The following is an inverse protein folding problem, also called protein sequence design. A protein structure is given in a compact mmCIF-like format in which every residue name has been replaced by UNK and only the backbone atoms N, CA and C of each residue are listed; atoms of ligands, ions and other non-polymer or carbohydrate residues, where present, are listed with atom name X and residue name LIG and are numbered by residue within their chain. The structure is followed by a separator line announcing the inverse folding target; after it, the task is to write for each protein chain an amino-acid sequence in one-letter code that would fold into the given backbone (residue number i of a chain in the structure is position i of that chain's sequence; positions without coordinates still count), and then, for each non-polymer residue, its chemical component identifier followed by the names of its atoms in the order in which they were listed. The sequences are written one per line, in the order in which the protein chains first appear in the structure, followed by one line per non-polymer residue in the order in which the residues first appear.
data_IF_832070030494
#
_entry.id   IF_832070030494
#
_cell.length_a   1.000
_cell.length_b   1.000
_cell.length_c   1.000
_cell.angle_alpha   90.00
_cell.angle_beta   90.00
_cell.angle_gamma   90.00
#
_symmetry.space_group_name_H-M   'P 1'
#
loop_
_entity.id
_entity.type
_entity.pdbx_description
1 polymer ?
#
# COMPACT_ATOMS: atom_id res chain seq x y z
N UNK A 1 -24.22 -31.30 1.30
CA UNK A 1 -22.74 -31.82 1.71
C UNK A 1 -21.35 -32.50 1.52
N UNK A 2 -21.14 -31.30 0.28
CA UNK A 2 -19.45 -31.74 -0.13
C UNK A 2 -18.65 -30.68 -0.92
N UNK A 3 -19.35 -29.19 0.01
CA UNK A 3 -18.29 -27.67 -0.57
C UNK A 3 -17.53 -27.99 0.77
N UNK A 4 -18.04 -28.42 2.26
CA UNK A 4 -16.91 -28.28 3.06
C UNK A 4 -15.48 -29.44 3.02
N UNK A 5 -15.31 -29.84 2.01
CA UNK A 5 -14.54 -30.89 1.66
C UNK A 5 -13.61 -29.90 0.69
N UNK A 6 -13.95 -29.08 0.09
CA UNK A 6 -13.25 -27.81 -0.97
C UNK A 6 -12.61 -26.91 -0.46
N UNK A 7 -13.69 -26.58 0.66
CA UNK A 7 -12.75 -25.25 1.43
C UNK A 7 -11.53 -26.06 2.48
N UNK A 8 -11.58 -27.49 3.27
CA UNK A 8 -10.36 -28.14 3.30
C UNK A 8 -9.33 -28.19 2.62
N UNK A 9 -9.49 -28.18 1.28
CA UNK A 9 -8.14 -28.08 0.47
C UNK A 9 -7.85 -26.80 -0.19
N UNK A 10 -8.62 -25.80 0.02
CA UNK A 10 -8.32 -24.44 -0.27
C UNK A 10 -7.53 -23.56 1.11
N UNK A 11 -7.82 -24.36 2.30
CA UNK A 11 -7.09 -23.92 4.05
C UNK A 11 -5.99 -24.49 3.68
N UNK A 12 -5.81 -25.94 3.54
CA UNK A 12 -4.18 -26.28 3.47
C UNK A 12 -2.98 -25.69 1.90
N UNK A 13 -3.59 -25.33 0.94
CA UNK A 13 -3.27 -24.21 0.14
C UNK A 13 -2.66 -22.82 0.61
N UNK A 14 -3.47 -22.26 1.50
CA UNK A 14 -3.49 -20.58 1.75
C UNK A 14 -2.47 -21.01 2.80
N UNK A 15 -2.76 -22.07 3.60
CA UNK A 15 -1.68 -22.19 4.41
C UNK A 15 0.05 -22.56 3.99
N UNK A 16 -0.33 -23.34 2.95
CA UNK A 16 0.98 -23.79 2.26
C UNK A 16 2.02 -22.12 1.92
N UNK A 17 0.68 -21.66 1.09
CA UNK A 17 1.31 -20.39 0.33
C UNK A 17 1.92 -19.26 1.58
N UNK A 18 1.21 -19.05 2.11
CA UNK A 18 1.81 -18.30 3.57
C UNK A 18 3.11 -18.66 4.16
N UNK A 19 3.37 -20.07 4.37
CA UNK A 19 4.29 -20.59 4.78
C UNK A 19 5.80 -20.84 4.35
N UNK A 20 5.63 -20.84 2.61
CA UNK A 20 6.88 -20.62 1.77
C UNK A 20 7.11 -19.43 1.51
N UNK A 21 6.29 -18.13 1.51
CA UNK A 21 6.39 -16.90 1.55
C UNK A 21 6.88 -16.92 2.94
N UNK A 22 6.67 -17.10 3.99
CA UNK A 22 7.76 -16.55 5.50
C UNK A 22 9.14 -17.60 5.16
N UNK A 23 8.75 -18.55 5.00
CA UNK A 23 10.30 -18.95 4.47
C UNK A 23 11.29 -18.22 4.04
N UNK A 24 10.86 -18.14 2.47
CA UNK A 24 11.35 -17.34 1.45
C UNK A 24 11.88 -15.72 1.77
N UNK A 25 10.99 -15.34 2.73
CA UNK A 25 11.32 -14.09 3.32
C UNK A 25 12.32 -14.33 4.06
N UNK A 26 12.24 -14.93 5.12
CA UNK A 26 13.13 -14.85 6.47
C UNK A 26 14.70 -15.50 5.85
N UNK A 27 14.98 -16.54 4.58
CA UNK A 27 16.02 -17.04 4.40
C UNK A 27 16.82 -15.71 3.58
N UNK A 28 16.43 -14.67 3.09
CA UNK A 28 16.76 -13.54 2.46
C UNK A 28 16.93 -12.72 3.75
N UNK A 29 16.17 -12.34 4.80
CA UNK A 29 16.32 -11.13 5.97
C UNK A 29 17.09 -11.66 7.16
N UNK A 30 17.48 -13.09 7.35
CA UNK A 30 17.98 -13.76 8.51
C UNK A 30 19.61 -14.05 8.13
N UNK A 31 20.39 -12.78 8.02
CA UNK A 31 21.77 -12.81 7.86
C UNK A 31 22.44 -12.85 9.26
N UNK A 32 21.74 -12.05 9.81
CA UNK A 32 22.66 -11.96 11.79
C UNK A 32 22.07 -12.32 12.65
N UNK A 33 22.34 -13.48 13.46
CA UNK A 33 22.07 -14.24 14.82
C UNK A 33 20.97 -13.08 15.48
N UNK A 34 20.94 -12.42 15.58
CA UNK A 34 19.98 -11.43 16.76
C UNK A 34 18.49 -11.19 15.69
N UNK A 35 18.68 -11.03 13.87
CA UNK A 35 17.44 -11.51 13.48
C UNK A 35 16.75 -12.24 13.25
N UNK A 36 17.62 -13.55 13.74
CA UNK A 36 17.10 -15.23 13.98
C UNK A 36 15.81 -14.49 15.52
N UNK A 37 16.68 -14.45 16.31
CA UNK A 37 15.94 -14.27 17.67
C UNK A 37 14.60 -13.20 17.83
N UNK A 38 14.86 -12.48 16.46
CA UNK A 38 13.94 -11.19 16.44
C UNK A 38 12.65 -12.04 15.90
N UNK A 39 12.88 -12.77 14.65
CA UNK A 39 11.67 -13.70 13.75
C UNK A 39 11.21 -14.48 14.87
N UNK A 40 11.68 -15.63 15.89
CA UNK A 40 11.17 -16.42 16.84
C UNK A 40 10.49 -15.45 18.08
N UNK A 41 10.73 -14.38 17.91
CA UNK A 41 10.09 -12.99 19.29
C UNK A 41 9.15 -12.56 18.82
N UNK A 42 9.05 -12.64 17.73
CA UNK A 42 7.86 -11.48 16.87
C UNK A 42 6.97 -12.95 16.77
N UNK A 43 6.76 -14.48 16.24
CA UNK A 43 6.08 -14.92 16.31
C UNK A 43 5.88 -15.61 17.93
N UNK A 44 6.64 -15.51 18.95
CA UNK A 44 5.77 -15.69 19.89
C UNK A 44 5.10 -14.56 20.88
N UNK A 45 5.69 -13.46 20.44
CA UNK A 45 4.38 -12.33 21.38
C UNK A 45 3.28 -12.06 19.84
N UNK A 46 2.88 -12.65 19.21
CA UNK A 46 1.58 -12.54 18.35
C UNK A 46 0.96 -13.64 18.85
N UNK A 47 1.23 -14.94 18.94
CA UNK A 47 0.57 -16.30 19.58
C UNK A 47 0.75 -16.18 21.17
N UNK A 48 1.33 -15.79 21.84
CA UNK A 48 1.16 -15.97 23.17
C UNK A 48 1.00 -14.88 23.81
N UNK A 49 1.29 -13.99 23.41
CA UNK A 49 0.90 -12.51 24.17
C UNK A 49 -0.02 -11.39 23.08
N UNK A 50 -0.80 -12.15 22.24
CA UNK A 50 -1.51 -11.45 21.40
C UNK A 50 -1.16 -10.29 21.14
N UNK A 51 0.14 -9.70 20.91
CA UNK A 51 0.41 -8.87 20.11
C UNK A 51 0.00 -8.04 19.28
N UNK A 52 0.02 -7.00 18.58
CA UNK A 52 -1.07 -6.57 18.04
C UNK A 52 0.42 -6.31 16.36
N UNK A 53 -0.01 -6.23 15.52
CA UNK A 53 1.09 -6.12 14.47
C UNK A 53 1.66 -5.04 14.54
N UNK A 54 1.01 -3.60 14.76
CA UNK A 54 1.78 -2.34 15.04
C UNK A 54 2.55 -2.24 16.18
N UNK A 55 2.45 -3.08 17.21
CA UNK A 55 3.35 -2.86 18.60
C UNK A 55 4.59 -3.69 18.04
N UNK A 56 4.26 -4.90 17.55
CA UNK A 56 5.45 -5.67 17.33
C UNK A 56 6.48 -5.13 15.75
N UNK A 57 6.06 -4.19 15.62
CA UNK A 57 6.70 -3.80 13.96
C UNK A 57 7.69 -2.31 14.96
N UNK A 58 6.55 -1.62 15.63
CA UNK A 58 7.23 -0.56 15.92
C UNK A 58 8.63 -1.47 17.66
N UNK A 59 8.37 -2.04 18.00
CA UNK A 59 9.61 -2.36 19.00
C UNK A 59 10.86 -3.22 18.30
N UNK A 60 10.27 -3.80 17.36
CA UNK A 60 11.43 -4.34 16.38
C UNK A 60 12.27 -3.67 15.97
N UNK A 61 11.36 -2.71 15.15
CA UNK A 61 12.53 -1.54 14.58
C UNK A 61 13.25 -1.01 15.66
N UNK A 62 12.39 -0.19 16.95
CA UNK A 62 13.55 0.17 18.14
C UNK A 62 14.44 -0.51 18.30
N UNK A 63 14.47 -2.18 18.42
CA UNK A 63 15.20 -2.64 19.00
C UNK A 63 16.59 -2.75 17.29
N UNK A 64 16.12 -2.66 16.35
CA UNK A 64 17.08 -2.88 14.89
C UNK A 64 17.84 -1.42 15.32
N UNK A 65 17.18 -0.24 15.54
CA UNK A 65 18.24 1.21 16.12
C UNK A 65 18.87 0.90 17.13
N UNK A 66 18.37 0.38 18.11
CA UNK A 66 19.03 0.11 19.34
C UNK A 66 20.17 -0.59 19.29
N UNK A 67 20.54 -2.24 18.62
CA UNK A 67 21.97 -2.67 18.05
C UNK A 67 22.18 -2.07 17.44
N UNK A 68 22.07 -1.56 15.91
CA UNK A 68 23.19 -0.98 15.36
C UNK A 68 24.08 0.24 15.89
N UNK A 69 23.25 1.24 16.82
CA UNK A 69 23.61 1.68 17.33
C UNK A 69 24.64 1.44 18.67
N UNK A 70 24.50 0.02 19.08
CA UNK A 70 25.35 0.31 20.63
C UNK A 70 26.60 -1.01 20.07
N UNK A 71 26.10 -1.98 19.29
CA UNK A 71 26.94 -3.27 18.89
C UNK A 71 28.00 -2.92 17.76
N UNK A 72 27.62 -2.22 16.83
CA UNK A 72 28.61 -1.52 15.18
C UNK A 72 29.79 -0.91 15.84
N UNK A 73 29.50 0.17 16.55
CA UNK A 73 30.90 1.22 17.08
C UNK A 73 32.31 0.32 16.82
N UNK A 74 31.71 -1.00 17.38
CA UNK A 74 33.75 -1.91 18.17
C UNK A 74 33.54 -2.66 17.47
N UNK A 75 33.75 -3.00 15.62
CA UNK A 75 34.40 -3.78 14.96
C UNK A 75 35.32 -2.88 13.39
N UNK A 76 35.86 -2.11 13.66
CA UNK A 76 36.64 -1.39 12.62
C UNK A 76 38.07 -2.23 12.13
N UNK A 77 38.52 -3.15 12.96
CA UNK A 77 39.57 -4.18 12.79
C UNK A 77 39.35 -5.01 11.62
N UNK A 78 38.43 -5.71 11.54
CA UNK A 78 38.68 -6.37 10.30
C UNK A 78 38.08 -6.05 8.56
N UNK A 79 37.69 -4.97 8.51
CA UNK A 79 38.13 -4.39 7.17
C UNK A 79 39.37 -3.84 6.57
N UNK A 80 40.34 -3.62 7.76
CA UNK A 80 41.42 -3.75 7.67
C UNK A 80 42.64 -4.88 7.36
N UNK A 81 41.67 -5.84 7.61
CA UNK A 81 42.27 -7.26 7.04
C UNK A 81 41.92 -7.74 5.56
N UNK A 82 40.42 -7.20 5.17
CA UNK A 82 40.01 -7.49 3.71
C UNK A 82 40.89 -6.37 2.92
N UNK A 83 41.46 -4.93 3.50
CA UNK A 83 42.17 -4.30 2.52
C UNK A 83 43.72 -4.65 2.19
N UNK A 84 44.19 -5.68 3.39
CA UNK A 84 45.64 -6.31 2.60
C UNK A 84 45.33 -7.24 1.22
N UNK A 85 43.93 -7.66 1.42
CA UNK A 85 43.62 -9.04 0.59
C UNK A 85 43.93 -8.33 -0.63
N UNK A 86 42.86 -7.13 -1.24
CA UNK A 86 42.44 -6.70 -2.60
C UNK A 86 44.15 -6.13 -2.81
N UNK A 87 44.68 -5.23 -2.03
CA UNK A 87 45.73 -4.95 -2.38
C UNK A 87 46.69 -5.90 -2.73
N UNK A 88 46.81 -7.17 -2.41
CA UNK A 88 47.82 -8.27 -2.79
C UNK A 88 47.36 -8.70 -4.39
N UNK A 89 45.80 -8.80 -4.56
CA UNK A 89 45.63 -8.94 -5.78
C UNK A 89 45.50 -7.85 -7.01
N UNK A 90 45.36 -6.58 -6.05
CA UNK A 90 46.28 -5.60 -7.56
C UNK A 90 47.88 -6.24 -7.87
N UNK A 91 48.42 -6.50 -6.69
CA UNK A 91 50.61 -6.63 -7.39
C UNK A 91 50.33 -7.55 -8.33
N UNK A 92 49.74 -8.90 -8.14
CA UNK A 92 49.47 -9.86 -9.00
C UNK A 92 48.82 -9.58 -10.44
N UNK A 93 47.82 -8.60 -10.33
CA UNK A 93 47.14 -8.28 -11.52
C UNK A 93 48.11 -7.25 -12.53
N UNK A 94 49.06 -6.45 -11.33
CA UNK A 94 49.99 -5.76 -12.79
C UNK A 94 51.18 -6.28 -12.97
N UNK A 95 51.32 -8.21 -11.99
CA UNK A 95 52.47 -8.25 -12.61
C UNK A 95 51.59 -9.55 -13.80
N UNK A 96 50.64 -9.96 -14.05
CA UNK A 96 50.46 -10.52 -15.26
C UNK A 96 49.42 -9.74 -16.10
N UNK A 97 49.49 -8.26 -16.06
CA UNK A 97 49.26 -7.30 -16.78
C UNK A 97 50.36 -6.73 -18.02
N UNK A 98 51.05 -7.75 -18.58
CA UNK A 98 52.94 -7.40 -19.13
C UNK A 98 51.54 -7.27 -20.65
N UNK A 99 51.00 -6.43 -21.63
CA UNK A 99 50.71 -6.12 -22.76
C UNK A 99 49.32 -5.27 -22.96
N UNK A 100 49.49 -4.12 -22.58
CA UNK A 100 49.19 -3.20 -24.16
C UNK A 100 48.81 -2.03 -23.14
N UNK A 101 50.05 -1.00 -23.06
CA UNK A 101 50.10 0.88 -23.21
C UNK A 101 49.54 0.88 -24.53
N UNK A 102 48.15 1.68 -24.30
CA UNK A 102 48.72 2.77 -25.14
C UNK A 102 47.76 4.21 -23.98
N UNK A 103 48.16 5.26 -24.42
CA UNK A 103 47.92 6.72 -23.07
C UNK A 103 47.20 7.42 -23.69
N UNK A 104 46.32 8.20 -22.72
CA UNK A 104 45.07 8.88 -22.98
C UNK A 104 45.13 10.26 -23.77
N UNK A 105 44.34 10.45 -24.23
CA UNK A 105 43.75 11.72 -24.37
C UNK A 105 42.66 12.42 -23.82
N UNK A 106 42.97 13.33 -22.69
CA UNK A 106 42.02 14.35 -21.98
C UNK A 106 41.71 15.35 -23.63
N UNK A 107 40.31 15.42 -23.63
CA UNK A 107 40.00 16.65 -24.32
C UNK A 107 39.09 17.62 -23.58
N UNK A 108 39.52 18.68 -22.56
CA UNK A 108 38.58 19.73 -22.67
C UNK A 108 38.29 20.53 -23.92
N UNK A 109 37.21 21.20 -23.82
CA UNK A 109 36.33 21.83 -25.39
C UNK A 109 35.33 22.46 -25.06
N UNK A 110 35.32 23.68 -24.59
CA UNK A 110 34.49 24.79 -24.11
C UNK A 110 34.84 25.22 -25.99
N UNK A 111 33.45 25.98 -25.78
CA UNK A 111 33.32 27.06 -27.44
C UNK A 111 33.00 26.58 -28.35
N UNK A 112 31.50 26.02 -28.41
CA UNK A 112 31.08 26.96 -29.25
C UNK A 112 29.27 27.35 -28.75
N UNK A 113 29.66 28.85 -28.18
CA UNK A 113 28.71 29.85 -28.30
C UNK A 113 27.62 29.46 -29.70
N UNK A 114 26.49 30.09 -28.94
CA UNK A 114 25.80 31.35 -29.74
C UNK A 114 25.09 31.46 -31.36
N UNK A 115 24.59 29.81 -31.56
CA UNK A 115 24.19 30.02 -32.66
C UNK A 115 22.81 29.42 -33.16
N UNK A 116 22.63 28.46 -31.90
CA UNK A 116 20.99 27.85 -32.05
C UNK A 116 20.08 28.23 -30.98
N UNK A 117 20.27 29.32 -30.02
CA UNK A 117 19.22 29.44 -28.75
C UNK A 117 18.56 30.50 -29.34
N UNK A 118 18.41 31.54 -30.25
CA UNK A 118 18.09 32.55 -30.97
C UNK A 118 16.89 32.83 -31.64
N UNK A 119 16.45 31.38 -32.14
CA UNK A 119 15.14 32.04 -33.48
C UNK A 119 14.09 31.32 -33.16
N UNK A 120 13.86 31.18 -31.65
CA UNK A 120 12.41 30.86 -31.17
C UNK A 120 11.95 32.00 -30.04
N UNK A 121 12.36 32.86 -29.78
CA UNK A 121 11.46 33.95 -28.77
C UNK A 121 11.42 35.23 -29.47
N UNK A 122 11.34 34.86 -31.09
CA UNK A 122 11.40 36.36 -31.84
C UNK A 122 10.04 36.38 -32.60
N UNK A 123 9.20 35.43 -32.49
CA UNK A 123 7.64 34.80 -33.21
C UNK A 123 6.81 35.37 -32.89
N UNK A 124 7.11 35.67 -31.25
CA UNK A 124 5.21 36.04 -30.93
C UNK A 124 5.65 37.51 -29.36
N UNK A 125 6.58 38.09 -30.11
CA UNK A 125 6.06 39.30 -28.74
C UNK A 125 6.62 40.28 -30.04
N UNK A 126 5.68 40.67 -31.01
CA UNK A 126 5.52 42.35 -31.25
C UNK A 126 4.45 42.58 -32.50
N UNK A 127 3.64 42.69 -32.13
CA UNK A 127 2.16 42.83 -33.16
C UNK A 127 1.57 44.35 -32.34
N UNK A 128 2.04 45.74 -31.97
CA UNK A 128 1.74 47.10 -31.33
C UNK A 128 -0.08 47.19 -32.12
N UNK A 129 -0.98 47.55 -31.24
CA UNK A 129 -0.97 48.91 -30.71
C UNK A 129 -1.53 49.91 -31.64
N UNK A 130 -2.53 50.57 -31.88
CA UNK A 130 -3.08 51.77 -32.15
C UNK A 130 -4.34 52.29 -31.38
N UNK A 131 -4.15 53.55 -31.18
CA UNK A 131 -5.20 54.25 -30.16
C UNK A 131 -5.78 55.11 -31.09
N UNK A 132 -7.71 54.96 -30.17
CA UNK A 132 -7.97 56.12 -29.27
C UNK A 132 -8.74 57.18 -30.56
N UNK A 133 -9.52 58.11 -30.20
CA UNK A 133 -10.29 58.28 -29.16
C UNK A 133 -12.21 59.08 -29.54
N UNK A 134 -12.85 59.30 -28.56
CA UNK A 134 -13.95 60.29 -28.41
C UNK A 134 -15.65 59.66 -29.22
N UNK A 135 -16.49 60.06 -28.91
CA UNK A 135 -17.83 60.14 -27.96
C UNK A 135 -18.81 60.60 -28.48
N UNK A 136 -19.87 61.06 -27.48
CA UNK A 136 -21.33 61.44 -27.59
C UNK A 136 -22.21 60.45 -28.08
N UNK A 137 -23.24 60.23 -26.70
CA UNK A 137 -24.98 60.64 -27.29
C UNK A 137 -25.85 59.69 -27.84
N UNK A 138 -26.70 59.35 -26.70
CA UNK A 138 -28.39 59.40 -26.65
C UNK A 138 -28.36 57.97 -28.53
N UNK A 139 -28.94 56.98 -27.85
CA UNK A 139 -30.49 56.82 -27.96
C UNK A 139 -31.38 55.91 -27.61
N UNK A 140 -32.79 56.45 -27.15
CA UNK A 140 -33.53 55.54 -25.86
C UNK A 140 -34.61 54.63 -27.12
N UNK A 141 -35.51 53.96 -26.23
CA UNK A 141 -36.13 52.93 -26.85
C UNK A 141 -35.54 51.65 -26.67
N UNK A 142 -35.55 50.74 -25.68
CA UNK A 142 -36.57 50.18 -25.35
C UNK A 142 -36.57 49.77 -24.30
N UNK A 143 -37.64 50.32 -22.88
CA UNK A 143 -37.63 49.74 -21.40
C UNK A 143 -39.15 49.98 -21.64
N UNK A 144 -39.91 48.74 -21.88
CA UNK A 144 -41.11 48.23 -21.32
C UNK A 144 -41.32 46.73 -20.91
N UNK A 145 -40.95 45.89 -20.40
CA UNK A 145 -41.58 44.27 -19.49
C UNK A 145 -41.32 44.41 -18.42
N UNK A 146 -41.22 45.01 -16.90
CA UNK A 146 -42.03 44.36 -15.95
C UNK A 146 -42.05 42.85 -15.62
N UNK A 147 -41.42 43.07 -14.56
CA UNK A 147 -41.10 41.51 -13.49
C UNK A 147 -40.16 41.28 -12.52
N UNK A 148 -40.47 41.91 -11.23
CA UNK A 148 -38.99 41.07 -10.18
C UNK A 148 -39.59 39.95 -9.37
N UNK A 149 -39.87 39.07 -10.52
CA UNK A 149 -40.77 37.66 -10.30
C UNK A 149 -40.00 36.42 -10.52
N UNK A 150 -39.25 36.70 -11.32
CA UNK A 150 -38.38 36.24 -12.01
C UNK A 150 -36.99 35.19 -11.24
N UNK A 151 -36.32 36.39 -10.61
CA UNK A 151 -35.27 36.07 -9.78
C UNK A 151 -35.51 35.18 -8.48
N UNK A 152 -36.36 34.52 -8.28
CA UNK A 152 -37.09 33.79 -7.08
C UNK A 152 -37.03 32.27 -7.66
N UNK A 153 -37.40 32.17 -8.80
CA UNK A 153 -37.18 30.90 -9.49
C UNK A 153 -36.24 30.26 -10.09
N UNK A 154 -34.87 30.91 -10.25
CA UNK A 154 -33.71 30.16 -10.47
C UNK A 154 -33.31 29.60 -8.95
N UNK A 155 -33.29 30.16 -8.08
CA UNK A 155 -32.73 30.22 -6.60
C UNK A 155 -33.48 28.31 -6.16
N UNK A 156 -34.46 28.14 -6.91
CA UNK A 156 -35.14 27.50 -6.03
C UNK A 156 -34.36 26.05 -6.41
N UNK A 157 -33.87 25.35 -7.83
CA UNK A 157 -33.23 24.35 -8.09
C UNK A 157 -31.57 24.20 -7.61
N UNK A 158 -31.36 25.16 -7.19
CA UNK A 158 -30.09 25.44 -6.19
C UNK A 158 -29.82 24.63 -5.10
N UNK A 159 -30.37 25.16 -4.39
CA UNK A 159 -30.88 24.71 -2.82
C UNK A 159 -30.70 22.78 -2.60
N UNK A 160 -31.92 22.03 -3.42
CA UNK A 160 -31.40 20.89 -3.11
C UNK A 160 -29.99 19.99 -3.68
N UNK A 161 -29.72 20.89 -4.63
CA UNK A 161 -27.98 20.43 -5.30
C UNK A 161 -27.15 20.71 -4.27
N UNK A 162 -27.13 21.91 -3.52
CA UNK A 162 -26.31 22.60 -2.61
C UNK A 162 -26.21 21.24 -1.33
N UNK A 163 -27.45 21.25 -0.88
CA UNK A 163 -28.12 20.61 0.51
C UNK A 163 -27.15 19.11 -0.14
N UNK A 164 -27.17 18.59 -1.30
CA UNK A 164 -26.48 17.05 -1.63
C UNK A 164 -25.15 16.63 -1.51
N UNK A 165 -24.74 18.94 -2.25
CA UNK A 165 -23.21 18.87 -2.20
C UNK A 165 -22.80 18.55 -0.74
N UNK A 166 -23.29 19.54 -0.05
CA UNK A 166 -22.91 19.17 1.68
C UNK A 166 -22.92 18.08 2.46
N UNK A 167 -24.28 17.20 2.13
CA UNK A 167 -24.14 16.26 2.46
C UNK A 167 -23.38 15.20 1.79
N UNK A 168 -22.77 14.90 0.74
CA UNK A 168 -21.72 14.78 0.32
C UNK A 168 -19.87 14.69 0.40
N UNK A 169 -20.26 16.28 0.76
CA UNK A 169 -18.96 16.33 1.46
C UNK A 169 -18.88 15.75 3.19
N UNK A 170 -20.13 16.09 3.71
CA UNK A 170 -20.07 15.37 5.16
C UNK A 170 -20.11 14.08 5.45
N UNK A 171 -20.54 13.08 4.28
CA UNK A 171 -20.31 11.80 4.70
C UNK A 171 -18.53 11.37 4.10
N UNK A 172 -18.11 12.11 3.21
CA UNK A 172 -17.00 12.34 2.83
C UNK A 172 -15.38 12.73 3.70
N UNK A 173 -16.17 13.30 4.60
CA UNK A 173 -15.14 14.18 5.65
C UNK A 173 -15.26 12.85 6.60
N UNK A 174 -16.44 12.21 7.04
CA UNK A 174 -16.00 11.24 7.98
C UNK A 174 -15.58 9.72 7.41
N UNK A 175 -15.52 9.19 6.17
CA UNK A 175 -14.70 8.30 5.54
C UNK A 175 -13.08 8.75 5.24
N UNK A 176 -12.86 10.01 5.44
CA UNK A 176 -11.64 10.65 5.54
C UNK A 176 -11.16 10.35 6.50
N UNK A 177 -11.59 10.81 7.89
CA UNK A 177 -11.48 10.93 9.33
C UNK A 177 -11.00 9.36 9.30
N UNK A 178 -12.38 8.29 9.37
CA UNK A 178 -11.94 6.74 9.47
C UNK A 178 -11.08 6.34 8.87
N UNK A 179 -10.49 6.33 7.71
CA UNK A 179 -9.04 6.45 6.81
C UNK A 179 -8.11 6.69 7.41
N UNK A 180 -8.13 8.07 8.03
CA UNK A 180 -6.66 8.72 8.47
C UNK A 180 -6.69 8.08 10.18
N UNK A 181 -7.57 7.68 11.00
CA UNK A 181 -7.97 7.48 12.13
C UNK A 181 -7.69 5.87 12.46
N UNK A 182 -8.27 5.25 11.71
CA UNK A 182 -8.25 3.87 11.78
C UNK A 182 -7.60 2.94 11.85
N UNK A 183 -6.70 2.27 13.08
CA UNK A 183 -5.83 2.00 12.75
C UNK A 183 -6.02 -0.09 13.25
N UNK A 184 -5.65 -0.70 12.68
CA UNK A 184 -6.10 -2.40 12.93
C UNK A 184 -7.33 -3.30 12.13
N UNK A 185 -7.12 -2.80 10.68
CA UNK A 185 -7.87 -3.34 9.56
C UNK A 185 -8.74 -3.24 9.46
N UNK A 186 -9.19 -3.75 8.44
CA UNK A 186 -11.46 -3.74 8.04
C UNK A 186 -12.29 -3.70 9.29
N UNK A 187 -11.78 -4.95 10.19
CA UNK A 187 -12.74 -5.13 11.57
C UNK A 187 -12.95 -4.28 12.46
N UNK A 188 -12.09 -3.10 12.77
CA UNK A 188 -12.18 -2.09 13.56
C UNK A 188 -12.68 -0.92 13.05
N UNK A 189 -12.58 -0.81 11.20
CA UNK A 189 -13.77 0.12 10.79
C UNK A 189 -14.94 -0.33 10.37
N UNK A 190 -15.39 -0.93 10.71
CA UNK A 190 -16.73 -1.74 10.44
C UNK A 190 -17.43 -0.91 11.88
N UNK A 191 -17.49 -1.32 12.43
CA UNK A 191 -18.05 -0.74 13.92
C UNK A 191 -18.18 0.57 13.95
N UNK A 192 -16.74 1.33 13.67
CA UNK A 192 -16.55 2.89 13.77
C UNK A 192 -17.57 3.39 12.83
N UNK A 193 -17.62 2.94 11.59
CA UNK A 193 -18.96 3.00 10.31
C UNK A 193 -20.08 3.08 10.71
N UNK A 194 -20.61 1.92 11.62
CA UNK A 194 -21.69 1.39 12.02
C UNK A 194 -21.60 3.04 12.85
N UNK A 195 -21.29 3.40 13.95
CA UNK A 195 -21.24 4.45 15.13
C UNK A 195 -21.94 5.58 14.63
N UNK A 196 -21.00 5.85 13.57
CA UNK A 196 -20.75 7.05 12.85
C UNK A 196 -22.55 7.50 11.68
N UNK A 197 -22.37 6.22 11.00
CA UNK A 197 -23.64 6.26 10.48
C UNK A 197 -24.93 5.87 10.61
N UNK A 198 -25.10 5.03 11.41
CA UNK A 198 -26.10 4.48 12.20
C UNK A 198 -27.00 5.30 13.39
N UNK A 199 -25.59 5.18 14.46
CA UNK A 199 -25.73 6.16 15.81
C UNK A 199 -25.77 7.19 15.93
N UNK A 200 -24.60 8.09 15.24
CA UNK A 200 -24.61 9.80 15.13
C UNK A 200 -25.26 10.27 14.17
N UNK A 201 -25.00 9.79 12.93
CA UNK A 201 -25.69 10.70 11.89
C UNK A 201 -27.25 10.36 11.45
N UNK A 202 -27.64 8.86 12.18
CA UNK A 202 -28.68 8.24 11.85
C UNK A 202 -29.06 7.83 10.02
N UNK A 203 -28.18 7.99 9.04
CA UNK A 203 -28.39 7.77 7.73
C UNK A 203 -29.08 6.54 7.29
N UNK A 204 -28.36 5.66 8.01
CA UNK A 204 -28.71 3.99 7.69
C UNK A 204 -29.32 3.72 8.81
N UNK A 205 -30.22 2.68 8.71
CA UNK A 205 -30.51 1.67 10.06
C UNK A 205 -29.64 0.72 10.18
N UNK A 206 -29.43 -0.23 10.83
CA UNK A 206 -29.11 -1.38 11.03
C UNK A 206 -29.61 -2.42 10.05
N UNK A 207 -30.31 -2.37 9.34
CA UNK A 207 -30.21 -3.49 8.09
C UNK A 207 -30.28 -3.08 7.21
N UNK A 208 -29.77 -1.81 6.77
CA UNK A 208 -29.59 -1.72 5.82
C UNK A 208 -28.17 -1.38 6.18
N UNK A 209 -27.63 -1.26 7.36
CA UNK A 209 -26.16 -1.48 7.52
C UNK A 209 -25.51 -3.03 7.35
N UNK A 210 -26.30 -3.89 7.64
CA UNK A 210 -26.12 -5.36 7.60
C UNK A 210 -26.07 -5.26 6.38
N UNK A 211 -26.73 -5.15 5.23
CA UNK A 211 -27.22 -5.19 4.08
C UNK A 211 -25.58 -4.85 3.55
N UNK A 212 -25.10 -3.42 3.47
CA UNK A 212 -24.12 -3.21 3.14
C UNK A 212 -22.76 -3.77 3.82
N UNK A 213 -22.64 -4.57 4.86
CA UNK A 213 -21.69 -5.49 5.30
C UNK A 213 -21.64 -6.58 4.26
N UNK A 214 -22.75 -7.66 4.16
CA UNK A 214 -23.10 -8.56 3.39
C UNK A 214 -22.53 -8.16 2.13
N UNK A 215 -22.52 -7.40 1.36
CA UNK A 215 -22.24 -6.65 -0.34
C UNK A 215 -20.56 -6.51 0.55
N UNK A 216 -20.36 -5.93 1.07
CA UNK A 216 -18.54 -5.74 1.60
C UNK A 216 -17.93 -7.34 1.81
N UNK A 217 -18.56 -7.80 2.38
CA UNK A 217 -17.75 -9.47 2.33
C UNK A 217 -18.02 -9.98 1.00
N UNK A 218 -18.84 -10.00 0.41
CA UNK A 218 -18.71 -10.29 -0.84
C UNK A 218 -17.48 -10.17 -1.78
N UNK A 219 -16.82 -8.97 -1.10
CA UNK A 219 -15.87 -8.36 -2.59
C UNK A 219 -14.14 -8.73 -1.63
N UNK A 220 -13.14 -8.62 -2.53
CA UNK A 220 -11.86 -8.51 -1.32
C UNK A 220 -11.93 -7.20 -1.26
N UNK A 221 -12.20 -6.66 0.17
CA UNK A 221 -12.10 -5.17 0.54
C UNK A 221 -13.22 -4.53 0.73
N UNK A 222 -14.07 -5.28 2.01
CA UNK A 222 -15.23 -5.04 2.71
C UNK A 222 -16.06 -2.87 2.61
N UNK A 223 -14.32 -2.66 2.97
CA UNK A 223 -15.02 -1.50 3.22
C UNK A 223 -14.76 -0.19 2.14
N UNK A 224 -14.10 -0.96 0.99
CA UNK A 224 -14.56 -0.07 -0.06
C UNK A 224 -16.17 0.08 -0.58
N UNK A 225 -16.28 -1.00 -0.43
CA UNK A 225 -17.88 -1.23 -1.02
C UNK A 225 -19.01 -0.85 0.33
N UNK A 226 -18.52 -0.77 1.29
CA UNK A 226 -19.13 -0.36 2.48
C UNK A 226 -19.32 1.16 1.92
N UNK A 227 -18.00 1.74 1.86
CA UNK A 227 -17.47 3.11 1.77
C UNK A 227 -18.87 3.45 0.08
N UNK A 228 -18.75 2.95 -0.75
CA UNK A 228 -19.30 3.20 -1.74
C UNK A 228 -20.79 3.14 -1.20
N UNK A 229 -21.43 2.71 -0.60
CA UNK A 229 -23.16 2.04 -0.32
C UNK A 229 -23.46 2.82 0.62
N UNK A 230 -22.90 3.50 1.73
CA UNK A 230 -23.33 4.69 2.47
C UNK A 230 -22.88 5.86 1.45
N UNK A 231 -21.83 6.05 1.07
CA UNK A 231 -21.85 7.30 0.24
C UNK A 231 -23.08 7.47 -1.17
N UNK A 232 -23.56 6.40 -1.06
CA UNK A 232 -24.63 6.09 -2.34
C UNK A 232 -25.77 7.07 -1.84
N UNK A 233 -26.43 6.06 -0.54
CA UNK A 233 -27.92 6.45 0.44
C UNK A 233 -27.44 7.61 0.96
N UNK A 234 -26.72 8.04 1.36
CA UNK A 234 -27.03 9.52 1.90
C UNK A 234 -26.69 10.24 0.91
N UNK A 235 -25.64 10.61 -0.18
CA UNK A 235 -25.79 11.94 -1.37
C UNK A 235 -25.79 11.49 -2.71
N UNK A 236 -26.45 10.20 -3.08
CA UNK A 236 -26.22 9.25 -4.20
C UNK A 236 -25.14 8.96 -4.96
N UNK A 237 -24.54 9.59 -6.65
CA UNK A 237 -23.82 8.63 -7.05
C UNK A 237 -22.44 9.86 -7.16
N UNK A 238 -22.38 11.38 -6.67
CA UNK A 238 -21.40 12.19 -6.08
C UNK A 238 -20.77 11.33 -4.93
N UNK A 239 -21.58 11.31 -3.81
CA UNK A 239 -21.03 10.43 -2.45
C UNK A 239 -20.77 9.17 -2.03
N UNK A 240 -21.16 8.28 -3.10
CA UNK A 240 -20.55 7.08 -3.39
C UNK A 240 -18.90 7.25 -3.62
N UNK A 241 -19.08 8.29 -5.38
CA UNK A 241 -17.45 8.56 -5.56
C UNK A 241 -16.99 9.21 -4.49
N UNK A 242 -16.85 10.23 -4.19
CA UNK A 242 -16.12 10.82 -2.88
C UNK A 242 -16.19 9.95 -2.00
N UNK A 243 -17.12 9.71 -1.36
CA UNK A 243 -17.15 8.69 0.04
C UNK A 243 -15.77 7.70 0.00
N UNK A 244 -15.72 6.90 -1.71
CA UNK A 244 -14.50 5.67 -1.56
C UNK A 244 -13.28 6.39 -1.99
N UNK A 245 -13.33 7.55 -2.69
CA UNK A 245 -12.13 8.28 -2.79
C UNK A 245 -11.09 8.95 -1.53
N UNK A 246 -12.10 9.26 -0.22
CA UNK A 246 -11.98 10.06 1.02
C UNK A 246 -11.18 8.88 1.76
N UNK A 247 -12.01 8.06 1.53
CA UNK A 247 -11.78 6.27 2.75
C UNK A 247 -9.96 5.96 2.24
N UNK A 248 -9.18 6.17 1.23
CA UNK A 248 -8.33 5.53 0.70
C UNK A 248 -7.18 6.76 0.57
N UNK A 249 -7.51 7.92 0.54
CA UNK A 249 -7.11 9.05 0.21
C UNK A 249 -5.95 9.42 1.42
N UNK A 250 -6.09 9.08 2.33
CA UNK A 250 -4.92 9.43 3.46
C UNK A 250 -4.11 8.20 3.36
N UNK A 251 -4.49 6.99 3.32
CA UNK A 251 -3.30 5.85 2.88
C UNK A 251 -2.71 6.16 1.57
N UNK A 252 -3.21 6.62 0.30
CA UNK A 252 -2.67 7.31 -0.75
C UNK A 252 -1.54 8.57 -0.10
N UNK A 253 -1.99 9.45 0.47
CA UNK A 253 -1.41 10.57 0.41
C UNK A 253 0.44 10.08 0.94
N UNK A 254 -0.19 9.09 2.27
CA UNK A 254 1.20 9.07 3.10
C UNK A 254 1.99 7.91 2.38
N UNK A 255 1.54 6.83 1.40
CA UNK A 255 2.10 6.40 0.45
C UNK A 255 3.10 7.66 -0.46
N UNK A 256 2.79 8.25 -0.94
CA UNK A 256 3.41 9.14 -1.94
C UNK A 256 4.49 9.91 -1.24
N UNK A 257 4.10 10.33 0.50
CA UNK A 257 4.79 11.10 0.89
C UNK A 257 6.16 10.03 1.65
N UNK A 258 5.51 9.02 1.44
CA UNK A 258 6.75 8.53 1.96
C UNK A 258 7.63 7.70 0.82
N UNK A 259 7.37 7.98 -0.39
CA UNK A 259 7.89 7.39 -1.83
C UNK A 259 8.72 8.64 -2.02
N UNK A 260 8.59 9.86 -2.02
CA UNK A 260 9.40 10.84 -2.22
C UNK A 260 10.01 11.29 -1.24
N UNK A 261 10.05 10.20 -0.15
CA UNK A 261 10.88 10.64 0.89
C UNK A 261 12.17 9.72 0.73
N UNK A 262 11.96 8.43 0.05
CA UNK A 262 12.50 7.29 0.12
C UNK A 262 14.34 7.57 -0.15
N UNK A 263 14.14 8.52 -1.14
CA UNK A 263 15.69 8.85 -1.35
C UNK A 263 16.70 9.22 -0.27
N UNK A 264 16.08 9.76 1.06
CA UNK A 264 16.27 10.65 2.25
C UNK A 264 16.36 9.30 3.20
N UNK A 265 15.41 8.82 3.41
CA UNK A 265 15.19 7.73 4.48
C UNK A 265 16.19 6.21 3.84
N UNK A 266 16.79 6.19 2.62
CA UNK A 266 17.69 5.48 2.60
C UNK A 266 19.31 5.77 2.93
N UNK A 267 19.45 7.17 2.66
CA UNK A 267 20.64 7.83 3.31
C UNK A 267 20.79 7.86 4.53
N UNK A 268 19.83 7.84 5.72
CA UNK A 268 20.10 7.79 7.41
C UNK A 268 20.10 6.35 7.39
N UNK A 269 21.33 6.43 8.37
CA UNK A 269 21.91 5.40 9.32
C UNK A 269 20.61 5.02 10.07
N UNK A 270 19.47 5.58 10.71
CA UNK A 270 18.90 5.38 11.74
C UNK A 270 17.63 4.39 11.05
N UNK A 271 17.01 4.76 10.16
CA UNK A 271 15.96 4.23 9.38
C UNK A 271 16.37 3.08 8.63
N UNK A 272 17.55 3.04 8.17
CA UNK A 272 18.13 1.74 7.84
C UNK A 272 17.98 0.69 8.58
N UNK A 273 18.41 0.88 10.49
CA UNK A 273 18.62 0.26 11.08
C UNK A 273 17.14 -0.53 11.41
N UNK A 274 16.01 0.49 11.61
CA UNK A 274 14.69 0.30 12.32
C UNK A 274 14.53 -0.57 11.38
N UNK A 275 14.40 -0.30 9.68
CA UNK A 275 13.86 -1.39 8.39
C UNK A 275 14.71 -2.64 9.01
N UNK A 276 15.75 -2.61 9.01
CA UNK A 276 16.43 -4.31 9.21
C UNK A 276 15.97 -4.63 10.53
N UNK A 277 15.25 -3.93 11.63
CA UNK A 277 14.89 -4.70 12.64
C UNK A 277 13.02 -4.96 12.31
N UNK A 278 12.62 -4.35 11.61
CA UNK A 278 11.11 -4.50 11.12
C UNK A 278 11.36 -5.48 10.56
N UNK A 279 12.08 -5.71 9.21
CA UNK A 279 11.90 -7.42 8.11
C UNK A 279 12.23 -8.45 8.97
N UNK A 280 12.52 -8.85 9.85
CA UNK A 280 12.17 -10.09 10.54
C UNK A 280 11.21 -10.48 11.21
N UNK A 281 10.89 -9.24 12.31
CA UNK A 281 9.68 -9.55 12.44
C UNK A 281 8.21 -9.52 11.72
N UNK A 282 8.54 -8.79 10.74
CA UNK A 282 7.78 -9.58 9.24
C UNK A 282 7.23 -10.78 9.10
N UNK A 283 8.40 -11.56 8.78
CA UNK A 283 8.43 -12.58 8.90
C UNK A 283 8.26 -13.90 9.75
N UNK A 284 8.23 -13.05 10.87
CA UNK A 284 7.49 -13.46 12.73
C UNK A 284 5.92 -13.72 11.98
N UNK A 285 5.70 -12.38 12.13
CA UNK A 285 4.39 -12.17 12.17
C UNK A 285 3.44 -12.80 10.64
N UNK A 286 4.34 -13.24 9.62
CA UNK A 286 3.48 -14.25 8.68
C UNK A 286 3.61 -15.61 8.85
N UNK A 287 4.32 -15.76 9.68
CA UNK A 287 4.91 -17.27 10.17
C UNK A 287 3.68 -17.54 11.56
N UNK A 288 3.39 -16.59 12.14
CA UNK A 288 2.18 -16.52 13.12
C UNK A 288 1.00 -16.81 12.38
N UNK A 289 0.38 -15.56 11.56
CA UNK A 289 -0.48 -15.86 10.60
C UNK A 289 -0.77 -17.40 10.18
N UNK A 290 0.19 -17.73 9.12
CA UNK A 290 0.19 -19.41 8.88
C UNK A 290 0.07 -19.95 9.86
N UNK A 291 -0.01 -20.39 11.13
CA UNK A 291 -0.06 -20.87 11.84
C UNK A 291 -1.18 -20.55 12.74
N UNK A 292 -1.92 -19.53 12.97
CA UNK A 292 -2.99 -18.81 13.08
C UNK A 292 -4.41 -19.88 12.03
N UNK A 293 -3.99 -19.93 10.98
CA UNK A 293 -4.80 -20.53 9.41
C UNK A 293 -4.53 -21.81 9.71
N UNK A 294 -3.50 -22.25 10.06
CA UNK A 294 -2.97 -23.88 10.11
C UNK A 294 -4.41 -24.64 11.27
N UNK A 295 -4.03 -23.89 12.36
CA UNK A 295 -4.66 -24.30 13.29
C UNK A 295 -6.23 -24.33 13.37
N UNK A 296 -7.10 -23.55 12.70
CA UNK A 296 -8.21 -23.01 12.44
C UNK A 296 -8.82 -24.11 11.46
N UNK A 297 -8.09 -24.28 9.97
CA UNK A 297 -8.29 -24.98 8.74
C UNK A 297 -8.04 -26.10 8.55
N UNK A 298 -7.12 -26.70 9.34
CA UNK A 298 -6.99 -28.24 9.24
C UNK A 298 -6.59 -29.01 10.00
N UNK A 299 -8.30 -29.85 10.38
CA UNK A 299 -8.53 -30.67 11.18
C UNK A 299 -8.42 -32.14 10.63
N UNK A 300 -7.88 -32.64 9.37
CA UNK A 300 -7.83 -33.84 9.36
C UNK A 300 -6.00 -34.09 8.64
N UNK A 301 -5.51 -35.29 9.25
CA UNK A 301 -4.31 -35.65 8.27
C UNK A 301 -4.18 -35.89 7.08
N UNK A 302 -5.56 -35.72 6.20
CA UNK A 302 -5.51 -35.71 4.67
C UNK A 302 -4.91 -33.88 4.27
N UNK A 303 -5.54 -33.18 5.21
CA UNK A 303 -5.09 -31.85 5.12
C UNK A 303 -3.50 -31.40 5.45
N UNK A 304 -3.26 -31.87 6.40
CA UNK A 304 -1.68 -31.74 6.92
C UNK A 304 -0.89 -32.01 6.19
N UNK A 305 -0.90 -33.41 4.79
CA UNK A 305 -0.38 -34.32 3.99
C UNK A 305 -0.21 -33.20 2.88
N UNK A 306 -1.45 -32.83 2.68
CA UNK A 306 -1.55 -31.88 1.50
C UNK A 306 -1.11 -30.50 1.59
N UNK A 307 -0.81 -29.97 3.01
CA UNK A 307 0.04 -28.64 3.24
C UNK A 307 1.31 -29.46 3.04
N UNK A 308 2.01 -30.45 3.37
CA UNK A 308 3.26 -30.45 3.22
C UNK A 308 3.68 -30.96 1.80
N UNK A 309 2.92 -31.41 0.88
CA UNK A 309 2.83 -31.78 -0.65
C UNK A 309 3.17 -30.46 -0.96
N UNK A 310 2.20 -29.50 -0.70
CA UNK A 310 1.91 -27.70 -1.48
C UNK A 310 3.21 -27.31 -1.26
N UNK A 311 3.80 -27.41 0.00
CA UNK A 311 4.78 -26.65 0.46
C UNK A 311 6.30 -27.02 -0.24
N UNK A 312 6.44 -28.79 -0.40
CA UNK A 312 7.49 -28.76 -0.93
C UNK A 312 7.07 -28.57 -2.65
N UNK A 313 6.36 -28.77 -3.46
CA UNK A 313 6.02 -28.26 -4.89
C UNK A 313 6.37 -27.04 -4.68
N UNK A 314 5.74 -26.48 -4.24
CA UNK A 314 5.99 -24.23 -4.16
C UNK A 314 7.55 -24.44 -4.02
N UNK A 315 8.52 -25.10 -2.79
CA UNK A 315 10.13 -24.54 -2.84
C UNK A 315 10.66 -24.93 -3.84
N UNK A 316 10.09 -26.37 -4.69
CA UNK A 316 11.01 -26.91 -6.06
C UNK A 316 10.29 -26.15 -7.12
N UNK A 317 9.61 -25.79 -7.48
CA UNK A 317 9.03 -25.80 -9.21
C UNK A 317 8.27 -24.30 -9.36
N UNK A 318 8.48 -23.90 -7.82
CA UNK A 318 7.44 -22.03 -8.24
C UNK A 318 6.33 -21.66 -9.26
N UNK A 319 5.15 -22.66 -9.11
CA UNK A 319 4.40 -22.39 -10.35
C UNK A 319 3.65 -21.20 -9.69
N UNK A 320 2.54 -20.30 -10.63
CA UNK A 320 1.72 -19.77 -10.09
C UNK A 320 0.75 -20.02 -8.90
N UNK A 321 0.87 -19.28 -7.59
CA UNK A 321 -0.15 -19.31 -6.93
C UNK A 321 -1.75 -19.57 -6.96
N UNK A 322 -2.09 -18.90 -8.18
CA UNK A 322 -3.53 -19.31 -8.37
C UNK A 322 -3.89 -20.47 -8.83
N UNK A 323 -2.97 -21.42 -9.54
CA UNK A 323 -2.93 -22.72 -10.01
C UNK A 323 -2.91 -23.61 -8.80
N UNK A 324 -1.90 -23.52 -7.81
CA UNK A 324 -1.36 -24.34 -6.86
C UNK A 324 -3.54 -24.38 -5.88
N UNK A 325 -3.79 -23.08 -5.55
CA UNK A 325 -4.85 -23.00 -4.75
C UNK A 325 -6.02 -23.56 -5.69
N UNK A 326 -6.28 -23.45 -6.82
CA UNK A 326 -7.38 -24.16 -7.69
C UNK A 326 -6.88 -25.12 -7.46
N UNK A 327 -5.52 -26.22 -7.88
CA UNK A 327 -5.52 -27.28 -8.21
C UNK A 327 -5.92 -28.36 -6.87
N UNK A 328 -5.13 -27.81 -5.49
CA UNK A 328 -5.45 -28.39 -4.19
C UNK A 328 -6.75 -28.62 -3.79
N UNK A 329 -7.74 -27.32 -3.78
CA UNK A 329 -9.22 -27.59 -3.71
C UNK A 329 -10.23 -28.70 -4.87
N UNK A 330 -9.15 -29.01 -5.79
CA UNK A 330 -10.09 -29.58 -6.94
C UNK A 330 -9.67 -31.03 -6.85
N UNK A 331 -8.31 -31.17 -6.11
CA UNK A 331 -7.79 -32.82 -5.67
C UNK A 331 -8.08 -32.51 -4.65
N UNK A 332 -8.61 -32.37 -3.20
CA UNK A 332 -9.26 -32.50 -2.39
C UNK A 332 -10.88 -32.71 -2.86
N UNK A 333 -11.78 -32.05 -3.67
CA UNK A 333 -12.94 -32.32 -3.91
C UNK A 333 -12.76 -33.91 -4.45
N UNK A 334 -11.75 -33.75 -5.51
CA UNK A 334 -11.80 -35.54 -6.16
C UNK A 334 -12.02 -36.42 -4.97
N UNK A 335 -10.87 -36.72 -4.07
CA UNK A 335 -10.47 -37.50 -3.36
C UNK A 335 -11.45 -37.73 -2.32
N UNK A 336 -12.10 -36.85 -2.07
CA UNK A 336 -13.28 -36.97 -1.59
C UNK A 336 -14.95 -37.89 -1.86
N UNK A 337 -14.78 -37.34 -3.41
CA UNK A 337 -15.44 -38.27 -4.36
C UNK A 337 -14.99 -39.38 -4.69
N UNK A 338 -14.08 -39.87 -4.54
CA UNK A 338 -13.56 -41.19 -4.56
C UNK A 338 -12.97 -41.82 -3.03
N UNK A 339 -13.42 -41.75 -1.75
CA UNK A 339 -13.44 -42.16 -0.75
C UNK A 339 -14.71 -42.22 0.09
N UNK A 340 -15.62 -41.67 -0.57
CA UNK A 340 -17.10 -41.94 0.14
C UNK A 340 -17.74 -42.90 -0.84
#
# INVERSE_FOLDING_TARGET
PNTEQLFHGFNAAVVALITVTAWRMGRHTSSKPWQRILIVLSFAAVILLRATVVEVILISGLIGIGIESFVEPRLPRLDRIRGFAVRRQQRIRERLGGRRRTKPHKFYGGYLTEALAEQRLREMSEGRVTQTPEDELDDELIAEASGPQSRKAFLFPAIPLLAKLGLALSVSFIFLRIGAVTFGGGYVMIPEIENEVVNSHHWLNHQEFADATALGQITPGPVLIMATFVGYRVAGSPGALLSTLCVFLPSFLMTIAAGSSFRRFRTNRQMQAFLRGVAPAVTGLLAAAAWSVARSGIHSFIGVVMTVAIVIILLRYRPNAFWVLMGAGVFRFMLALVLW
#
